data_IF_816872855478
#
_entry.id   IF_816872855478
#
_cell.length_a   1.000
_cell.length_b   1.000
_cell.length_c   1.000
_cell.angle_alpha   90.00
_cell.angle_beta   90.00
_cell.angle_gamma   90.00
#
_symmetry.space_group_name_H-M   'P 1'
#
loop_
_entity.id
_entity.type
_entity.pdbx_description
1 polymer ?
#
# COMPACT_ATOMS: atom_id res chain seq x y z
N UNK A 1 19.96 63.22 9.41
CA UNK A 1 20.42 63.04 10.85
C UNK A 1 20.46 61.94 11.27
N UNK A 2 21.91 61.57 11.08
CA UNK A 2 22.27 60.46 11.26
C UNK A 2 22.90 60.23 13.09
N UNK A 3 23.63 59.69 13.42
CA UNK A 3 24.08 59.16 14.85
C UNK A 3 24.46 59.24 15.73
N UNK A 4 24.62 58.53 16.74
CA UNK A 4 26.15 58.24 17.00
C UNK A 4 26.64 56.74 17.71
N UNK A 5 27.65 56.64 16.99
CA UNK A 5 28.43 55.38 17.27
C UNK A 5 29.16 55.52 18.56
N UNK A 6 29.42 54.61 19.62
CA UNK A 6 30.23 54.84 20.79
C UNK A 6 31.17 53.19 20.43
N UNK A 7 32.60 53.68 20.48
CA UNK A 7 33.77 52.39 20.95
C UNK A 7 34.50 51.95 21.86
N UNK A 8 34.85 51.28 22.10
CA UNK A 8 34.65 49.93 23.23
C UNK A 8 35.72 50.59 24.48
N UNK A 9 36.06 50.07 25.38
CA UNK A 9 36.76 50.15 26.38
C UNK A 9 38.09 49.24 26.90
N UNK A 10 39.14 48.66 26.83
CA UNK A 10 39.80 47.92 26.91
C UNK A 10 40.35 48.05 28.38
N UNK A 11 41.32 47.59 28.60
CA UNK A 11 42.16 47.34 30.17
C UNK A 11 42.12 46.55 31.16
N UNK A 12 42.53 46.03 32.09
CA UNK A 12 44.06 45.74 31.96
C UNK A 12 44.39 44.72 33.25
N UNK A 13 45.37 43.63 33.07
CA UNK A 13 46.03 43.07 33.93
C UNK A 13 46.72 43.65 34.71
N UNK A 14 46.83 43.06 36.40
CA UNK A 14 47.97 42.62 36.16
C UNK A 14 48.67 41.34 37.10
N UNK A 15 50.07 40.72 36.98
CA UNK A 15 50.78 39.69 37.40
C UNK A 15 50.79 39.42 38.64
N UNK A 16 51.12 38.22 39.67
CA UNK A 16 52.46 38.23 40.21
C UNK A 16 52.00 36.80 41.21
N UNK A 17 52.86 35.81 40.77
CA UNK A 17 54.00 34.72 41.73
C UNK A 17 54.33 35.48 42.85
N UNK A 18 54.61 34.53 44.03
CA UNK A 18 55.66 34.07 44.19
C UNK A 18 55.56 32.54 44.77
N UNK A 19 56.84 31.87 44.22
CA UNK A 19 57.31 30.47 44.62
C UNK A 19 57.27 30.48 46.71
N UNK A 20 57.24 29.51 46.98
CA UNK A 20 58.34 29.14 48.41
C UNK A 20 58.67 27.36 48.11
N UNK A 21 59.39 27.10 48.23
CA UNK A 21 59.73 25.66 48.84
C UNK A 21 60.12 25.18 49.96
N UNK A 22 60.05 23.62 50.18
CA UNK A 22 60.98 23.22 51.00
C UNK A 22 59.65 22.01 52.09
N UNK A 23 59.71 21.14 51.90
CA UNK A 23 60.88 19.92 52.04
C UNK A 23 59.88 18.74 53.66
N UNK A 24 60.16 18.11 53.56
CA UNK A 24 60.68 16.53 54.08
C UNK A 24 59.26 16.23 55.49
N UNK A 25 58.97 14.81 55.08
CA UNK A 25 59.17 13.59 55.79
C UNK A 25 58.46 12.43 55.57
N UNK A 26 58.88 11.23 54.83
CA UNK A 26 58.25 10.29 55.61
C UNK A 26 57.38 9.75 56.45
N UNK A 27 56.33 8.86 55.94
CA UNK A 27 55.81 7.78 57.02
C UNK A 27 55.50 7.02 55.73
N UNK A 28 55.89 5.83 55.87
CA UNK A 28 55.47 4.84 55.29
C UNK A 28 54.38 3.70 56.43
N UNK A 29 53.53 3.84 55.73
CA UNK A 29 51.85 3.35 56.00
C UNK A 29 51.78 2.44 55.22
N UNK A 30 52.01 0.81 55.08
CA UNK A 30 51.54 -0.40 54.46
C UNK A 30 50.07 -0.78 54.28
N UNK A 31 49.29 -0.27 53.57
CA UNK A 31 47.76 -0.36 53.49
C UNK A 31 47.85 -1.44 52.47
N UNK A 32 47.49 -2.90 52.34
CA UNK A 32 47.24 -3.67 51.71
C UNK A 32 46.30 -3.31 50.94
N UNK A 33 46.07 -2.31 49.45
CA UNK A 33 44.42 -3.16 48.83
C UNK A 33 44.40 -4.11 48.12
N UNK A 34 43.76 -4.92 48.53
CA UNK A 34 43.25 -6.28 47.90
C UNK A 34 42.99 -5.45 46.12
N UNK A 35 43.50 -5.92 45.41
CA UNK A 35 43.48 -5.33 43.86
C UNK A 35 42.14 -6.23 43.58
N UNK A 36 40.61 -5.48 43.68
CA UNK A 36 39.55 -6.46 42.92
C UNK A 36 39.89 -6.54 41.45
N UNK A 37 40.24 -7.62 40.99
CA UNK A 37 40.30 -7.50 39.74
C UNK A 37 39.22 -7.08 39.18
N UNK A 38 38.99 -6.01 37.84
CA UNK A 38 37.76 -6.64 36.97
C UNK A 38 38.18 -7.51 36.15
N UNK A 39 36.93 -8.19 35.94
CA UNK A 39 36.98 -8.91 35.15
C UNK A 39 37.62 -8.87 33.74
N UNK A 40 38.78 -9.20 32.95
CA UNK A 40 39.32 -9.01 31.78
C UNK A 40 38.17 -8.88 30.28
N UNK A 41 38.00 -7.75 29.37
CA UNK A 41 36.94 -8.12 28.96
C UNK A 41 37.57 -9.02 27.66
N UNK A 42 35.52 -9.83 27.31
CA UNK A 42 35.41 -10.99 26.37
C UNK A 42 36.02 -10.38 25.05
N UNK A 43 36.75 -11.09 24.73
CA UNK A 43 37.45 -10.87 23.49
C UNK A 43 35.86 -10.67 22.37
N UNK A 44 35.26 -9.79 22.22
CA UNK A 44 34.12 -9.58 21.07
C UNK A 44 34.70 -10.13 19.94
N UNK A 45 34.32 -11.11 19.07
CA UNK A 45 34.71 -11.68 17.85
C UNK A 45 34.23 -10.21 16.55
N UNK A 46 34.99 -10.02 16.09
CA UNK A 46 34.78 -8.69 15.06
C UNK A 46 33.48 -9.59 14.21
N UNK A 47 32.16 -9.58 13.75
CA UNK A 47 31.35 -10.10 13.26
C UNK A 47 29.88 -10.41 13.65
N UNK A 48 29.98 -10.33 14.87
CA UNK A 48 28.24 -10.88 15.14
C UNK A 48 27.39 -9.27 15.05
N UNK A 49 27.08 -9.16 14.62
CA UNK A 49 26.28 -7.76 14.79
C UNK A 49 24.90 -8.57 14.65
N UNK A 50 24.41 -8.40 16.09
CA UNK A 50 22.92 -8.99 16.65
C UNK A 50 21.88 -7.50 16.08
N UNK A 51 21.40 -8.35 14.65
CA UNK A 51 20.95 -7.27 13.99
C UNK A 51 19.17 -8.31 14.81
N UNK A 52 19.06 -7.59 16.06
CA UNK A 52 17.75 -8.12 16.11
C UNK A 52 16.28 -7.50 15.21
N UNK A 53 15.77 -8.18 14.09
CA UNK A 53 15.25 -8.44 13.28
C UNK A 53 14.01 -8.40 14.04
N UNK A 54 13.16 -7.43 14.91
CA UNK A 54 11.91 -7.38 15.28
C UNK A 54 10.88 -7.28 14.15
N UNK A 55 10.33 -8.64 13.52
CA UNK A 55 9.48 -8.72 12.66
C UNK A 55 7.90 -8.00 13.19
N UNK A 56 7.69 -6.91 13.31
CA UNK A 56 6.07 -6.43 13.65
C UNK A 56 5.46 -6.60 12.46
N UNK A 57 4.69 -7.63 12.98
CA UNK A 57 3.70 -7.92 11.65
C UNK A 57 2.09 -6.48 12.07
N UNK A 58 2.68 -5.44 11.63
CA UNK A 58 1.33 -4.49 11.48
C UNK A 58 0.82 -4.42 10.27
N UNK A 59 -0.33 -3.90 10.62
CA UNK A 59 -1.85 -4.17 9.96
C UNK A 59 -1.69 -2.84 9.33
N UNK A 60 -1.86 -2.04 7.97
CA UNK A 60 -2.01 -1.02 7.70
C UNK A 60 -3.32 -1.11 7.07
N UNK A 61 -3.96 0.30 7.30
CA UNK A 61 -5.80 0.20 6.79
C UNK A 61 -5.44 1.60 5.92
N UNK A 62 -5.98 1.61 4.69
CA UNK A 62 -6.05 2.82 4.03
C UNK A 62 -7.55 3.00 4.24
N UNK A 63 -7.94 4.28 4.79
CA UNK A 63 -9.53 4.70 5.25
C UNK A 63 -10.06 6.08 4.28
N UNK A 64 -11.03 6.07 4.01
CA UNK A 64 -11.35 7.37 3.57
C UNK A 64 -12.85 7.25 4.59
N UNK A 65 -12.86 8.67 4.94
CA UNK A 65 -13.55 8.89 5.78
C UNK A 65 -15.09 10.15 4.80
N UNK A 66 -16.81 9.91 5.29
CA UNK A 66 -17.48 10.56 4.66
C UNK A 66 -18.35 10.79 5.60
N UNK A 67 -18.96 12.50 5.24
CA UNK A 67 -20.37 12.45 5.69
C UNK A 67 -21.17 11.82 5.54
N UNK A 68 -22.53 12.35 5.68
CA UNK A 68 -23.68 11.47 5.59
C UNK A 68 -24.60 12.61 4.22
N UNK A 69 -24.10 12.93 3.44
CA UNK A 69 -24.19 13.29 1.91
C UNK A 69 -23.01 12.45 1.04
N UNK A 70 -22.16 11.78 1.68
CA UNK A 70 -21.30 10.60 0.91
C UNK A 70 -19.86 11.86 0.77
N UNK A 71 -19.98 13.27 1.08
CA UNK A 71 -18.58 14.00 0.83
C UNK A 71 -17.29 13.57 1.18
N UNK A 72 -16.23 13.60 1.01
CA UNK A 72 -14.83 13.44 1.81
C UNK A 72 -14.52 14.06 2.59
N UNK A 73 -14.40 13.65 3.54
CA UNK A 73 -13.91 14.80 4.84
C UNK A 73 -12.60 14.36 5.30
N UNK A 74 -11.88 15.58 5.24
CA UNK A 74 -10.62 15.75 5.20
C UNK A 74 -10.19 16.32 6.83
N UNK A 75 -8.68 16.70 6.70
CA UNK A 75 -8.57 17.49 7.86
C UNK A 75 -8.62 16.69 9.31
N UNK A 76 -8.95 15.57 9.33
CA UNK A 76 -8.97 14.81 10.49
C UNK A 76 -8.02 14.19 10.91
N UNK A 77 -7.60 14.21 12.34
CA UNK A 77 -6.47 13.69 13.11
C UNK A 77 -6.36 12.31 13.89
N UNK A 78 -5.98 11.59 14.59
CA UNK A 78 -5.82 9.99 14.89
C UNK A 78 -6.79 10.04 16.18
N UNK A 79 -7.18 10.72 16.74
CA UNK A 79 -8.16 10.99 18.13
C UNK A 79 -9.22 11.20 17.58
N UNK A 80 -9.70 11.39 16.10
CA UNK A 80 -10.99 11.33 15.47
C UNK A 80 -11.12 9.48 14.79
N UNK A 81 -10.56 9.10 15.07
CA UNK A 81 -10.55 7.37 14.71
C UNK A 81 -10.67 6.19 15.44
N UNK A 82 -11.17 5.35 15.63
CA UNK A 82 -11.43 4.22 17.04
C UNK A 82 -11.28 2.78 15.77
N UNK A 83 -10.04 2.32 15.47
CA UNK A 83 -10.14 0.85 15.09
C UNK A 83 -10.18 -0.71 15.97
N UNK A 84 -11.11 -1.43 15.75
CA UNK A 84 -11.47 -2.76 15.96
C UNK A 84 -11.32 -3.88 15.15
N UNK A 85 -10.46 -4.85 15.70
CA UNK A 85 -9.94 -6.38 15.45
C UNK A 85 -10.86 -7.10 15.96
N UNK A 86 -11.54 -7.79 15.63
CA UNK A 86 -12.63 -8.76 15.66
C UNK A 86 -13.10 -8.34 17.53
N UNK A 87 -13.73 -6.89 17.10
CA UNK A 87 -14.25 -6.27 18.17
C UNK A 87 -13.33 -5.89 18.87
N UNK A 88 -12.77 -6.19 19.11
CA UNK A 88 -11.71 -5.49 20.07
C UNK A 88 -10.70 -3.92 19.68
N UNK A 89 -10.55 -3.48 20.78
CA UNK A 89 -9.96 -2.21 20.16
C UNK A 89 -8.83 -2.02 20.82
N UNK A 90 -8.01 -1.61 19.16
CA UNK A 90 -6.71 -1.65 18.84
C UNK A 90 -6.33 -0.07 18.75
N UNK A 91 -4.76 -0.07 19.64
CA UNK A 91 -3.99 1.09 19.72
C UNK A 91 -3.60 1.89 18.00
N UNK A 92 -3.81 2.67 17.83
CA UNK A 92 -3.27 3.28 16.60
C UNK A 92 -1.70 3.76 16.89
N UNK A 93 -0.88 2.99 16.03
CA UNK A 93 0.53 3.58 15.89
C UNK A 93 1.14 4.28 15.33
N UNK A 94 0.44 4.31 13.93
CA UNK A 94 0.70 5.40 13.10
C UNK A 94 -0.12 5.92 12.21
N UNK A 95 -0.41 7.11 12.09
CA UNK A 95 -1.21 7.94 11.76
C UNK A 95 -0.61 8.99 10.26
N UNK A 96 -0.97 9.23 9.25
CA UNK A 96 -0.98 9.74 8.36
C UNK A 96 -1.91 10.10 7.31
N UNK A 97 -2.50 11.52 6.77
CA UNK A 97 -2.92 12.13 5.77
C UNK A 97 -2.44 13.01 5.07
N UNK A 98 -1.31 12.37 4.36
CA UNK A 98 -0.59 12.92 3.21
C UNK A 98 -1.06 12.17 1.22
N UNK A 99 -0.74 13.09 0.63
CA UNK A 99 -0.69 12.81 -0.75
C UNK A 99 0.23 12.41 -1.44
N UNK A 100 1.08 10.63 -0.86
CA UNK A 100 2.28 9.93 -1.16
C UNK A 100 1.77 9.27 -2.47
N UNK A 101 2.77 8.91 -3.08
CA UNK A 101 2.66 8.98 -4.37
C UNK A 101 2.25 6.91 -4.08
N UNK A 102 1.53 6.38 -5.06
CA UNK A 102 1.09 5.37 -5.10
C UNK A 102 1.46 3.97 -6.11
N UNK A 103 1.21 2.79 -5.84
CA UNK A 103 1.68 2.19 -7.49
C UNK A 103 0.15 1.68 -7.83
N UNK A 104 -0.23 2.02 -8.90
CA UNK A 104 -1.47 1.47 -9.85
C UNK A 104 -0.73 0.65 -10.81
N UNK A 105 -2.56 -0.59 -10.62
CA UNK A 105 -2.45 -1.59 -11.77
C UNK A 105 -3.75 -1.23 -12.33
N UNK A 106 -4.22 -0.67 -13.97
CA UNK A 106 -5.45 -0.82 -14.39
C UNK A 106 -5.32 -1.99 -15.22
N UNK A 107 -6.78 -2.45 -14.85
CA UNK A 107 -6.88 -4.46 -15.07
C UNK A 107 -8.59 -3.93 -16.16
N UNK A 108 -7.87 -3.81 -17.34
CA UNK A 108 -8.92 -3.59 -18.40
C UNK A 108 -9.30 -5.14 -18.92
N UNK A 109 -10.80 -5.00 -19.10
CA UNK A 109 -11.72 -6.01 -20.17
C UNK A 109 -11.38 -5.79 -21.15
N UNK A 110 -11.24 -6.52 -22.23
CA UNK A 110 -11.21 -5.95 -23.79
C UNK A 110 -11.79 -7.87 -24.44
N UNK A 111 -12.70 -8.38 -23.81
CA UNK A 111 -13.77 -9.13 -23.81
C UNK A 111 -14.59 -8.59 -25.08
N UNK A 112 -15.45 -9.37 -26.17
CA UNK A 112 -16.21 -9.07 -27.04
C UNK A 112 -17.26 -7.87 -26.22
N UNK A 113 -17.97 -8.13 -25.20
CA UNK A 113 -18.72 -7.10 -24.77
C UNK A 113 -18.02 -6.04 -24.57
N UNK A 114 -17.37 -5.75 -24.53
CA UNK A 114 -16.40 -4.54 -23.84
C UNK A 114 -16.37 -3.65 -25.40
N UNK A 115 -16.05 -4.29 -26.63
CA UNK A 115 -15.65 -3.26 -28.06
C UNK A 115 -16.41 -2.08 -28.45
N UNK A 116 -17.76 -2.11 -28.35
CA UNK A 116 -17.98 -0.61 -28.69
C UNK A 116 -18.12 0.29 -26.84
N UNK A 117 -17.77 -0.08 -25.93
CA UNK A 117 -17.05 0.34 -24.83
C UNK A 117 -16.00 1.12 -24.80
N UNK A 118 -15.08 0.37 -25.27
CA UNK A 118 -13.19 0.52 -25.00
C UNK A 118 -12.96 1.83 -24.98
N UNK A 119 -13.60 3.05 -26.37
CA UNK A 119 -12.81 4.17 -26.52
C UNK A 119 -12.99 4.92 -24.89
N UNK A 120 -14.17 5.27 -24.51
CA UNK A 120 -14.57 5.61 -23.39
C UNK A 120 -14.19 5.10 -22.38
N UNK A 121 -13.82 3.90 -22.28
CA UNK A 121 -12.91 3.46 -20.96
C UNK A 121 -11.36 3.50 -20.78
N UNK A 122 -10.66 3.66 -22.25
CA UNK A 122 -9.31 4.31 -22.44
C UNK A 122 -9.40 5.54 -22.44
N UNK A 123 -10.55 6.47 -22.63
CA UNK A 123 -10.61 8.03 -22.02
C UNK A 123 -10.42 8.31 -20.69
N UNK A 124 -11.02 7.48 -20.28
CA UNK A 124 -11.52 7.35 -18.46
C UNK A 124 -9.91 6.96 -17.72
N UNK A 125 -9.68 5.81 -18.12
CA UNK A 125 -8.75 5.81 -17.59
C UNK A 125 -7.17 6.27 -17.60
N UNK A 126 -6.98 7.31 -18.91
CA UNK A 126 -6.54 8.51 -19.51
C UNK A 126 -6.48 9.73 -18.57
N UNK A 127 -8.01 10.09 -18.16
CA UNK A 127 -8.42 10.39 -17.40
C UNK A 127 -8.03 10.68 -15.58
N UNK A 128 -7.94 9.33 -15.16
CA UNK A 128 -7.16 8.76 -13.90
C UNK A 128 -6.18 9.05 -13.85
N UNK A 129 -5.08 9.07 -15.26
CA UNK A 129 -3.93 9.25 -15.00
C UNK A 129 -3.46 10.39 -14.42
N UNK A 130 -4.04 11.23 -15.35
CA UNK A 130 -3.44 12.75 -15.62
C UNK A 130 -4.42 13.83 -14.51
N UNK A 131 -4.97 13.13 -13.54
CA UNK A 131 -5.81 13.48 -12.50
C UNK A 131 -5.16 12.98 -10.88
N UNK A 132 -4.02 12.20 -11.46
CA UNK A 132 -3.27 11.05 -9.94
C UNK A 132 -1.84 11.86 -9.72
N UNK A 133 -1.42 11.77 -8.90
CA UNK A 133 -0.21 11.92 -8.48
C UNK A 133 0.75 11.81 -9.56
N UNK A 134 1.73 12.75 -10.08
CA UNK A 134 2.53 12.59 -10.88
C UNK A 134 3.60 11.54 -11.27
N UNK A 135 4.00 11.04 -9.62
CA UNK A 135 5.30 10.35 -9.32
C UNK A 135 4.59 8.86 -9.00
N UNK A 136 2.88 8.72 -9.42
CA UNK A 136 2.75 7.66 -9.45
C UNK A 136 3.39 6.58 -10.31
N UNK A 137 3.01 5.42 -10.22
CA UNK A 137 3.93 4.26 -10.83
C UNK A 137 2.25 3.24 -11.33
N UNK A 138 2.09 3.15 -12.56
CA UNK A 138 1.42 2.98 -13.22
C UNK A 138 1.85 2.00 -14.01
N UNK A 139 0.82 0.79 -14.32
CA UNK A 139 0.90 -0.65 -15.14
C UNK A 139 -0.71 -0.90 -15.73
N UNK A 140 -0.51 -1.64 -16.68
CA UNK A 140 -1.67 -2.05 -17.50
C UNK A 140 -2.27 -3.56 -17.36
N UNK A 141 -3.28 -4.01 -17.19
CA UNK A 141 -3.41 -5.77 -17.77
C UNK A 141 -4.27 -5.22 -18.41
N UNK A 142 -4.01 -6.12 -19.92
CA UNK A 142 -5.40 -6.16 -20.85
C UNK A 142 -5.73 -7.73 -20.75
N UNK A 143 -7.41 -7.81 -20.60
CA UNK A 143 -7.31 -9.30 -20.60
C UNK A 143 -8.77 -9.36 -21.75
N UNK A 144 -9.21 -10.59 -22.04
CA UNK A 144 -9.94 -11.02 -22.82
C UNK A 144 -10.23 -13.13 -21.94
N UNK A 145 -10.26 -13.63 -23.40
CA UNK A 145 -9.49 -15.42 -22.76
C UNK A 145 -8.24 -15.34 -22.28
N UNK A 146 -7.53 -14.19 -22.69
CA UNK A 146 -5.58 -13.91 -22.11
C UNK A 146 -5.30 -13.12 -21.36
N UNK A 147 -4.66 -13.42 -20.51
CA UNK A 147 -4.29 -11.89 -19.48
C UNK A 147 -2.71 -11.90 -20.74
N UNK A 148 -2.55 -10.12 -20.22
CA UNK A 148 -1.17 -9.71 -21.16
C UNK A 148 -0.89 -8.28 -20.50
N UNK A 149 0.46 -8.29 -20.06
CA UNK A 149 0.55 -6.89 -19.94
C UNK A 149 0.34 -5.56 -20.94
N UNK A 150 -0.27 -4.42 -20.40
CA UNK A 150 -0.31 -3.70 -21.55
C UNK A 150 1.47 -2.76 -21.96
N UNK A 151 2.14 -2.38 -21.24
CA UNK A 151 3.66 -2.07 -21.08
C UNK A 151 4.29 -3.04 -21.87
N UNK A 152 5.83 -2.40 -22.80
CA UNK A 152 6.81 -3.87 -23.33
C UNK A 152 7.13 -3.98 -21.96
N UNK A 153 7.84 -5.56 -22.12
CA UNK A 153 8.49 -6.14 -21.34
C UNK A 153 9.51 -5.77 -20.35
N UNK A 154 10.01 -4.48 -21.09
CA UNK A 154 11.49 -4.27 -20.44
C UNK A 154 11.06 -2.80 -19.37
N UNK A 155 9.71 -2.39 -19.19
CA UNK A 155 9.40 -1.95 -19.00
C UNK A 155 8.21 -2.21 -17.62
N UNK A 156 8.37 -2.22 -16.16
CA UNK A 156 7.57 -3.04 -14.95
C UNK A 156 6.17 -1.92 -14.74
N UNK A 157 6.87 -0.81 -15.32
CA UNK A 157 5.48 0.65 -14.49
C UNK A 157 6.04 2.00 -15.09
N UNK A 158 5.20 2.52 -15.14
CA UNK A 158 5.16 4.06 -15.88
C UNK A 158 4.47 5.16 -15.53
N UNK A 159 4.93 6.22 -15.02
CA UNK A 159 4.50 7.13 -15.18
C UNK A 159 3.55 8.14 -16.27
N UNK A 160 4.08 7.92 -17.27
CA UNK A 160 3.95 8.68 -19.03
C UNK A 160 1.91 7.94 -19.09
N UNK A 161 1.80 9.51 -19.72
CA UNK A 161 0.38 8.96 -19.92
C UNK A 161 -0.03 8.24 -21.28
N UNK A 162 1.36 8.95 -22.35
CA UNK A 162 1.23 8.45 -23.35
C UNK A 162 1.56 6.78 -23.45
N UNK A 163 2.54 6.31 -22.70
CA UNK A 163 2.58 5.09 -22.85
C UNK A 163 1.59 4.04 -22.22
N UNK A 164 0.20 5.19 -20.99
CA UNK A 164 -0.78 4.07 -20.35
C UNK A 164 -1.21 4.37 -21.74
N UNK A 165 -1.59 5.02 -22.66
CA UNK A 165 -2.41 5.46 -23.67
C UNK A 165 -1.96 3.78 -24.71
N UNK A 166 -0.87 3.73 -25.02
CA UNK A 166 -0.59 2.70 -25.95
C UNK A 166 -0.50 1.06 -25.49
N UNK A 167 -0.39 1.11 -23.84
CA UNK A 167 -0.73 0.12 -23.31
C UNK A 167 -2.13 -0.05 -23.14
N UNK A 168 -3.44 0.42 -22.97
CA UNK A 168 -4.25 0.10 -23.06
C UNK A 168 -5.18 -0.12 -24.39
N UNK A 169 -4.37 0.51 -25.37
CA UNK A 169 -4.84 0.34 -27.02
C UNK A 169 -3.94 -1.01 -27.66
N UNK A 170 -2.95 -1.57 -26.58
CA UNK A 170 -2.33 -2.82 -27.06
C UNK A 170 -3.55 -4.40 -28.16
N UNK A 171 -4.04 -4.33 -26.84
CA UNK A 171 -5.28 -5.42 -27.08
C UNK A 171 -6.38 -5.20 -27.63
N UNK A 172 -7.13 -5.46 -28.71
CA UNK A 172 -8.39 -5.56 -29.57
C UNK A 172 -9.60 -6.28 -28.54
N UNK A 173 -10.56 -5.50 -28.75
CA UNK A 173 -12.26 -6.31 -27.83
C UNK A 173 -12.55 -7.42 -28.70
N UNK A 174 -12.07 -8.54 -27.90
CA UNK A 174 -12.86 -9.57 -28.82
C UNK A 174 -12.98 -11.23 -27.63
N UNK A 175 -13.39 -11.80 -28.27
CA UNK A 175 -12.85 -13.35 -27.23
C UNK A 175 -13.85 -13.55 -25.83
N UNK A 176 -13.77 -14.26 -24.82
CA UNK A 176 -14.39 -14.68 -24.08
C UNK A 176 -13.55 -14.14 -22.54
N UNK A 177 -14.16 -14.36 -21.45
CA UNK A 177 -13.69 -13.02 -20.42
C UNK A 177 -12.64 -14.23 -19.04
N UNK A 178 -11.59 -13.36 -19.28
CA UNK A 178 -10.49 -14.47 -17.99
C UNK A 178 -10.40 -13.16 -16.53
N UNK A 179 -11.69 -13.07 -16.47
CA UNK A 179 -11.13 -11.58 -15.07
C UNK A 179 -10.47 -12.18 -14.15
N UNK A 180 -10.70 -13.54 -13.46
CA UNK A 180 -10.11 -13.90 -11.72
C UNK A 180 -8.87 -13.79 -12.41
N UNK A 181 -8.14 -14.82 -13.43
CA UNK A 181 -6.47 -14.82 -13.87
C UNK A 181 -6.36 -13.17 -14.11
N UNK A 182 -6.73 -12.48 -14.49
CA UNK A 182 -6.18 -10.69 -14.45
C UNK A 182 -6.44 -10.37 -13.39
N UNK A 183 -6.87 -10.78 -12.52
CA UNK A 183 -7.04 -9.67 -11.00
C UNK A 183 -5.58 -10.29 -10.41
N UNK A 184 -5.75 -11.76 -10.30
CA UNK A 184 -4.43 -12.82 -9.43
C UNK A 184 -2.98 -12.21 -10.15
N UNK A 185 -3.05 -11.81 -11.78
CA UNK A 185 -1.88 -11.60 -12.07
C UNK A 185 -1.35 -9.93 -11.80
N UNK A 186 -2.49 -9.54 -11.71
CA UNK A 186 -2.42 -8.14 -11.25
C UNK A 186 -1.89 -7.50 -10.19
N UNK A 187 -2.70 -8.75 -8.75
CA UNK A 187 -2.47 -8.50 -7.69
C UNK A 187 -0.44 -8.82 -7.68
N UNK A 188 -0.28 -9.44 -8.08
CA UNK A 188 0.87 -9.88 -8.05
C UNK A 188 2.33 -8.94 -8.34
N UNK A 189 1.89 -8.68 -9.85
CA UNK A 189 2.74 -7.81 -10.19
C UNK A 189 2.31 -6.39 -9.54
N UNK A 190 1.20 -5.86 -9.00
CA UNK A 190 1.49 -4.63 -8.29
C UNK A 190 2.59 -4.69 -6.66
N UNK A 191 3.07 -6.11 -6.29
CA UNK A 191 3.96 -6.42 -5.32
C UNK A 191 5.21 -6.08 -5.68
N UNK A 192 5.58 -5.77 -6.78
CA UNK A 192 6.98 -4.95 -7.31
C UNK A 192 6.72 -3.73 -7.18
N UNK A 193 6.03 -3.06 -7.34
CA UNK A 193 5.86 -1.66 -6.81
C UNK A 193 6.23 -1.06 -5.78
N UNK A 194 7.06 -0.37 -5.88
CA UNK A 194 7.93 0.47 -4.66
C UNK A 194 7.46 1.25 -3.54
N UNK A 195 6.06 1.80 -3.97
CA UNK A 195 5.24 2.62 -3.14
C UNK A 195 3.92 1.86 -2.07
N UNK A 196 4.25 2.47 -0.93
CA UNK A 196 3.64 1.83 -0.25
C UNK A 196 1.98 1.48 -0.36
N UNK A 197 1.25 2.61 -0.73
CA UNK A 197 0.34 2.24 -1.00
C UNK A 197 -0.21 1.67 -2.57
N UNK A 198 -0.69 0.67 -2.52
CA UNK A 198 -1.37 -0.28 -3.92
C UNK A 198 -2.35 -0.60 -3.81
N UNK A 199 -3.26 0.34 -5.21
CA UNK A 199 -4.54 -0.16 -6.17
C UNK A 199 -4.65 -0.31 -7.12
N UNK A 200 -5.78 -1.61 -6.97
CA UNK A 200 -6.49 -1.88 -8.87
C UNK A 200 -7.43 -0.93 -8.97
N UNK A 201 -7.03 -0.68 -10.26
CA UNK A 201 -8.75 -0.69 -10.78
C UNK A 201 -9.37 -1.20 -12.25
N UNK A 202 -9.89 -1.83 -11.79
CA UNK A 202 -10.75 -3.26 -12.28
C UNK A 202 -12.02 -2.43 -13.53
N UNK A 203 -11.69 -2.38 -14.46
CA UNK A 203 -12.89 -2.06 -15.55
C UNK A 203 -13.47 -3.23 -16.70
N UNK A 204 -14.57 -3.88 -16.07
CA UNK A 204 -15.37 -4.98 -16.49
C UNK A 204 -16.65 -4.87 -16.29
N UNK A 205 -17.52 -6.22 -16.78
CA UNK A 205 -18.85 -6.47 -16.81
C UNK A 205 -19.01 -7.26 -15.83
N UNK A 206 -17.70 -7.60 -15.07
CA UNK A 206 -17.47 -8.68 -13.72
C UNK A 206 -18.25 -10.16 -13.96
N UNK A 207 -18.21 -10.57 -15.93
CA UNK A 207 -18.68 -11.83 -16.46
C UNK A 207 -17.14 -12.26 -16.26
N UNK A 208 -17.05 -14.12 -16.30
CA UNK A 208 -15.72 -15.12 -15.72
C UNK A 208 -15.94 -16.02 -16.58
N UNK A 209 -15.97 -16.66 -18.05
CA UNK A 209 -15.99 -17.87 -18.07
C UNK A 209 -15.11 -18.61 -18.72
N UNK A 210 -13.41 -17.81 -18.42
CA UNK A 210 -12.38 -18.25 -19.40
C UNK A 210 -10.94 -18.33 -18.34
N UNK A 211 -11.26 -18.17 -17.26
CA UNK A 211 -10.16 -18.10 -16.07
C UNK A 211 -9.93 -19.46 -15.60
N UNK A 212 -8.69 -19.58 -15.53
CA UNK A 212 -8.05 -21.04 -14.54
C UNK A 212 -8.67 -20.68 -13.14
N UNK A 213 -8.35 -19.80 -12.69
CA UNK A 213 -8.61 -19.96 -10.85
C UNK A 213 -10.07 -19.84 -10.71
N UNK A 214 -10.24 -19.72 -9.99
CA UNK A 214 -12.13 -19.87 -9.15
C UNK A 214 -11.97 -18.20 -8.28
N UNK A 215 -13.46 -17.89 -8.12
CA UNK A 215 -13.53 -16.78 -7.56
C UNK A 215 -12.73 -16.67 -5.91
N UNK A 216 -13.30 -18.04 -5.43
CA UNK A 216 -12.67 -18.23 -4.40
C UNK A 216 -10.74 -17.68 -3.68
N UNK A 217 -10.27 -18.31 -4.73
CA UNK A 217 -8.79 -18.03 -4.84
C UNK A 217 -8.69 -16.77 -4.92
N UNK A 218 -9.35 -15.84 -6.16
CA UNK A 218 -9.29 -14.26 -6.02
C UNK A 218 -9.77 -13.54 -4.61
N UNK A 219 -10.58 -13.96 -4.41
CA UNK A 219 -10.67 -13.34 -3.12
C UNK A 219 -9.95 -13.73 -1.50
N UNK A 220 -9.23 -14.67 -2.24
CA UNK A 220 -8.23 -15.23 -0.81
C UNK A 220 -7.40 -14.09 -1.24
N UNK A 221 -6.40 -13.89 -2.22
CA UNK A 221 -5.38 -13.16 -2.42
C UNK A 221 -5.92 -11.64 -2.53
N UNK A 222 -6.77 -10.99 -2.99
CA UNK A 222 -7.37 -10.22 -2.58
C UNK A 222 -7.86 -9.95 -0.59
N UNK A 223 -7.66 -10.32 -0.08
CA UNK A 223 -8.25 -10.43 1.75
C UNK A 223 -6.49 -10.38 1.67
N UNK A 224 -5.26 -10.71 1.14
CA UNK A 224 -4.70 -10.08 1.63
C UNK A 224 -3.81 -8.62 2.15
N UNK A 225 -3.04 -8.28 2.94
CA UNK A 225 -2.59 -7.10 3.18
C UNK A 225 -1.56 -6.30 2.17
N UNK A 226 -2.18 -5.30 1.81
CA UNK A 226 -1.38 -4.21 0.71
C UNK A 226 -2.10 -3.95 -0.33
N UNK A 227 -3.18 -4.12 -0.68
CA UNK A 227 -4.00 -3.49 -1.98
C UNK A 227 -5.10 -3.37 -2.13
N UNK A 228 -5.37 -1.51 -2.08
CA UNK A 228 -7.03 -1.58 -2.90
C UNK A 228 -7.52 -2.19 -3.86
N UNK A 229 -9.11 -2.43 -4.38
CA UNK A 229 -9.72 -2.62 -5.60
C UNK A 229 -10.93 -1.84 -5.65
N UNK A 230 -10.62 -0.59 -6.63
CA UNK A 230 -11.63 -0.27 -7.13
C UNK A 230 -12.14 -1.36 -8.30
N UNK A 231 -13.48 -1.22 -8.84
CA UNK A 231 -14.16 -1.46 -9.83
C UNK A 231 -15.16 -0.85 -10.43
N UNK A 232 -15.46 -0.72 -11.67
CA UNK A 232 -16.08 0.23 -12.60
C UNK A 232 -17.38 -1.13 -13.52
N UNK A 233 -18.02 -1.41 -13.43
CA UNK A 233 -18.94 -2.16 -13.96
C UNK A 233 -19.90 -1.56 -15.04
N UNK A 234 -19.24 -1.78 -16.21
CA UNK A 234 -20.16 -1.14 -17.59
C UNK A 234 -20.28 -2.57 -18.40
N UNK A 235 -22.18 -2.71 -18.12
CA UNK A 235 -22.97 -3.33 -18.29
C UNK A 235 -23.79 -3.12 -19.57
N UNK A 236 -23.94 -3.88 -20.25
CA UNK A 236 -25.06 -3.71 -21.61
C UNK A 236 -26.21 -4.37 -21.02
N UNK A 237 -27.49 -4.53 -21.23
CA UNK A 237 -28.50 -4.94 -20.54
C UNK A 237 -28.86 -6.26 -21.24
N UNK A 238 -27.92 -6.83 -22.67
CA UNK A 238 -27.85 -7.97 -23.44
C UNK A 238 -26.84 -8.69 -22.54
N UNK A 239 -25.94 -8.37 -21.64
CA UNK A 239 -24.77 -9.57 -21.46
C UNK A 239 -25.26 -10.46 -20.38
N UNK A 240 -25.39 -11.77 -21.06
CA UNK A 240 -25.37 -12.60 -20.01
C UNK A 240 -25.41 -13.03 -18.94
N UNK A 241 -23.82 -13.00 -18.95
CA UNK A 241 -22.50 -13.30 -18.24
C UNK A 241 -22.42 -11.88 -16.95
N UNK A 242 -23.05 -10.86 -17.45
CA UNK A 242 -22.71 -9.96 -15.92
C UNK A 242 -22.77 -10.09 -14.64
N UNK A 243 -22.10 -10.23 -13.98
CA UNK A 243 -21.62 -10.35 -12.48
C UNK A 243 -20.92 -9.21 -11.52
N UNK A 244 -22.31 -7.88 -11.51
CA UNK A 244 -21.76 -6.98 -10.47
C UNK A 244 -21.68 -7.42 -9.20
N UNK A 245 -22.08 -8.58 -8.75
CA UNK A 245 -22.32 -8.93 -7.33
C UNK A 245 -20.68 -9.26 -7.22
N UNK A 246 -19.67 -9.78 -8.13
CA UNK A 246 -18.18 -10.36 -7.82
C UNK A 246 -17.24 -8.60 -8.05
N UNK A 247 -17.73 -7.93 -8.98
CA UNK A 247 -17.10 -6.43 -8.47
C UNK A 247 -17.42 -5.60 -6.94
N UNK A 248 -18.77 -5.96 -6.28
CA UNK A 248 -19.12 -5.60 -5.38
C UNK A 248 -18.28 -6.09 -3.92
N UNK A 249 -17.79 -8.02 -4.32
CA UNK A 249 -17.16 -7.74 -3.67
C UNK A 249 -15.24 -8.01 -3.21
N UNK A 250 -15.13 -7.94 -4.51
CA UNK A 250 -13.89 -7.36 -4.64
C UNK A 250 -13.30 -5.86 -3.95
N UNK A 251 -14.07 -5.30 -4.58
CA UNK A 251 -13.81 -3.90 -3.96
C UNK A 251 -14.21 -3.74 -1.87
N UNK A 252 -15.54 -4.16 -1.66
CA UNK A 252 -15.56 -4.21 -0.45
C UNK A 252 -14.60 -4.45 0.22
N UNK A 253 -14.48 -5.96 -0.24
CA UNK A 253 -13.34 -6.80 0.94
C UNK A 253 -11.97 -5.71 1.36
N UNK A 254 -11.58 -5.16 0.16
CA UNK A 254 -10.12 -4.40 -0.18
C UNK A 254 -10.45 -2.98 0.47
N UNK A 255 -11.68 -2.34 0.61
CA UNK A 255 -11.97 -0.92 1.35
C UNK A 255 -11.85 -0.15 0.10
N UNK A 256 -12.07 -0.25 -1.22
CA UNK A 256 -12.37 0.25 -2.50
C UNK A 256 -14.04 0.41 -2.53
N UNK A 257 -14.32 1.00 -3.89
CA UNK A 257 -15.54 1.06 -4.11
C UNK A 257 -16.40 0.79 -5.46
N UNK A 258 -17.25 -0.08 -5.67
CA UNK A 258 -17.51 -0.37 -6.53
C UNK A 258 -18.89 0.70 -7.58
N UNK A 259 -17.98 1.25 -8.56
CA UNK A 259 -19.06 1.38 -9.21
C UNK A 259 -19.64 1.18 -10.35
N UNK A 260 -20.95 1.29 -10.99
CA UNK A 260 -22.27 0.93 -11.86
C UNK A 260 -22.69 2.20 -12.48
N UNK A 261 -21.92 2.97 -13.65
CA UNK A 261 -22.55 4.00 -14.04
C UNK A 261 -23.61 3.36 -15.31
N UNK A 262 -24.31 4.13 -14.78
CA UNK A 262 -25.71 4.58 -15.53
C UNK A 262 -25.27 4.42 -17.47
N UNK A 263 -24.43 5.61 -17.53
CA UNK A 263 -24.03 5.84 -18.85
C UNK A 263 -22.35 5.66 -19.02
N UNK A 264 -21.46 5.40 -20.62
CA UNK A 264 -20.54 5.62 -20.30
C UNK A 264 -20.00 7.50 -20.20
N UNK A 265 -20.67 8.29 -20.34
CA UNK A 265 -20.18 9.37 -20.01
C UNK A 265 -19.78 9.57 -18.62
N UNK A 266 -20.31 8.29 -17.79
CA UNK A 266 -20.27 8.65 -16.21
C UNK A 266 -18.73 7.97 -15.73
N UNK A 267 -18.10 7.63 -16.88
CA UNK A 267 -17.09 6.65 -16.29
C UNK A 267 -15.28 7.65 -16.01
N UNK A 268 -15.60 8.55 -17.25
CA UNK A 268 -14.38 9.60 -17.00
C UNK A 268 -14.39 10.25 -15.23
N UNK A 269 -15.83 11.41 -14.50
CA UNK A 269 -16.19 11.61 -13.57
C UNK A 269 -16.06 10.63 -12.41
N UNK A 270 -15.99 9.53 -12.50
CA UNK A 270 -15.92 8.15 -12.05
C UNK A 270 -14.28 8.12 -11.71
N UNK A 271 -13.84 7.91 -12.19
CA UNK A 271 -12.15 7.51 -12.43
C UNK A 271 -11.29 8.58 -11.59
N UNK A 272 -11.77 10.12 -12.43
CA UNK A 272 -11.33 11.55 -11.10
C UNK A 272 -11.59 11.14 -10.07
N UNK A 273 -13.12 11.05 -9.86
CA UNK A 273 -13.38 10.32 -8.40
C UNK A 273 -12.20 9.58 -7.44
N UNK A 274 -12.06 8.13 -8.30
CA UNK A 274 -11.42 7.37 -7.72
C UNK A 274 -9.85 7.99 -6.95
N UNK A 275 -9.02 8.44 -8.06
CA UNK A 275 -8.17 9.42 -7.83
C UNK A 275 -8.36 10.65 -7.15
N UNK A 276 -9.28 11.48 -6.63
CA UNK A 276 -9.50 12.27 -5.66
C UNK A 276 -9.68 11.36 -4.07
N UNK A 277 -10.04 10.12 -4.34
CA UNK A 277 -10.07 9.13 -3.21
C UNK A 277 -9.24 8.90 -2.55
N UNK A 278 -7.97 8.47 -3.87
CA UNK A 278 -6.93 7.81 -3.20
C UNK A 278 -5.91 8.72 -2.78
N UNK A 279 -6.13 10.10 -3.25
CA UNK A 279 -5.21 11.01 -2.95
C UNK A 279 -5.78 11.41 -0.93
N UNK A 280 -6.86 11.17 -1.03
CA UNK A 280 -7.74 11.93 0.61
C UNK A 280 -7.38 10.53 0.91
N UNK A 281 -7.32 9.57 0.95
CA UNK A 281 -7.22 8.42 1.95
C UNK A 281 -6.10 8.69 3.02
N UNK A 282 -6.79 8.50 4.74
CA UNK A 282 -6.05 8.50 5.77
C UNK A 282 -5.15 7.09 5.89
N UNK A 283 -3.80 6.87 5.97
CA UNK A 283 -3.33 6.04 6.48
C UNK A 283 -3.27 5.84 7.96
N UNK A 284 -3.89 4.57 8.35
CA UNK A 284 -4.09 3.78 9.72
C UNK A 284 -3.03 3.11 10.12
N UNK A 285 -2.22 2.68 10.86
CA UNK A 285 -1.72 1.48 11.19
C UNK A 285 -1.57 1.10 12.59
N UNK A 286 -1.84 -0.13 12.80
CA UNK A 286 -1.67 -0.46 14.32
C UNK A 286 -0.92 -1.59 14.26
N UNK A 287 -0.57 -2.42 15.48
CA UNK A 287 -0.06 -4.06 15.59
C UNK A 287 -1.11 -4.72 16.88
N UNK A 288 -1.40 -6.10 15.91
CA UNK A 288 -2.37 -6.46 16.51
C UNK A 288 -2.21 -7.03 17.91
N UNK A 289 -3.57 -6.83 18.67
CA UNK A 289 -3.10 -7.13 20.53
C UNK A 289 -3.25 -8.80 19.86
N UNK A 290 -4.33 -9.66 19.35
CA UNK A 290 -3.62 -10.88 18.97
C UNK A 290 -2.72 -11.16 18.17
N UNK A 291 -1.70 -11.62 18.51
CA UNK A 291 -0.01 -11.88 17.88
C UNK A 291 -0.20 -13.56 17.23
N UNK A 292 -1.36 -14.31 17.61
CA UNK A 292 -1.48 -15.29 17.10
C UNK A 292 -1.35 -15.65 15.06
N UNK A 293 -0.54 -16.48 14.84
CA UNK A 293 -0.44 -16.80 13.53
C UNK A 293 -0.98 -17.86 13.56
N UNK A 294 -1.98 -18.02 12.88
CA UNK A 294 -3.23 -18.92 12.81
C UNK A 294 -3.89 -19.13 11.16
N UNK A 295 -3.62 -18.01 10.35
CA UNK A 295 -4.10 -17.83 9.26
C UNK A 295 -5.23 -17.67 9.17
N UNK A 296 -5.81 -17.40 10.22
CA UNK A 296 -7.40 -16.87 10.45
C UNK A 296 -7.78 -15.71 10.30
N UNK A 297 -9.01 -15.10 9.48
CA UNK A 297 -9.51 -14.39 9.06
C UNK A 297 -10.40 -13.15 10.25
N UNK A 298 -9.38 -12.16 10.46
CA UNK A 298 -10.02 -11.23 11.39
C UNK A 298 -10.70 -10.05 10.83
N UNK A 299 -11.51 -9.59 11.47
CA UNK A 299 -12.42 -8.89 11.06
C UNK A 299 -11.72 -7.61 11.53
N UNK A 300 -12.17 -6.60 10.67
CA UNK A 300 -11.84 -5.20 11.07
C UNK A 300 -13.21 -3.90 10.46
N UNK A 301 -13.11 -3.06 11.96
CA UNK A 301 -14.10 -2.04 11.99
C UNK A 301 -13.49 -0.69 12.21
N UNK A 302 -13.16 0.11 11.61
CA UNK A 302 -12.67 1.47 12.00
C UNK A 302 -13.81 2.65 12.00
N UNK A 303 -14.06 2.82 12.94
CA UNK A 303 -15.38 4.28 13.27
C UNK A 303 -14.27 5.38 13.49
N UNK A 304 -15.31 6.94 12.94
CA UNK A 304 -14.57 7.71 13.19
C UNK A 304 -15.99 8.90 13.56
N UNK A 305 -15.22 10.52 14.20
CA UNK A 305 -16.28 10.98 14.33
C UNK A 305 -15.51 12.42 14.57
N UNK A 306 -16.50 13.45 14.23
CA UNK A 306 -15.61 14.92 14.69
C UNK A 306 -16.39 16.04 14.95
N UNK A 307 -16.23 16.93 15.47
CA UNK A 307 -16.95 17.94 16.08
C UNK A 307 -17.63 18.46 14.54
N UNK A 308 -18.85 18.88 14.88
CA UNK A 308 -19.90 18.92 13.37
C UNK A 308 -20.45 18.23 12.92
N UNK A 309 -19.65 16.88 12.20
CA UNK A 309 -20.37 16.16 11.46
C UNK A 309 -20.92 14.76 12.62
N UNK A 310 -20.47 14.73 13.56
CA UNK A 310 -21.36 13.77 14.27
C UNK A 310 -20.10 12.18 14.13
N UNK A 311 -20.93 11.19 13.88
CA UNK A 311 -20.15 9.77 13.53
C UNK A 311 -19.92 9.80 11.47
N UNK A 312 -18.75 9.58 11.19
CA UNK A 312 -18.79 9.52 10.08
C UNK A 312 -18.73 7.96 9.37
N UNK A 313 -19.06 7.90 8.01
CA UNK A 313 -19.42 6.59 7.59
C UNK A 313 -17.47 6.48 7.29
N UNK A 314 -16.54 5.37 7.27
CA UNK A 314 -15.60 5.04 7.25
C UNK A 314 -15.55 3.95 6.17
N UNK A 315 -14.56 4.06 5.05
CA UNK A 315 -14.61 2.73 3.98
C UNK A 315 -13.10 2.44 4.21
N UNK A 316 -13.32 1.23 4.38
CA UNK A 316 -11.68 0.45 4.90
C UNK A 316 -12.32 -1.07 4.36
N UNK A 317 -10.78 -1.83 4.02
CA UNK A 317 -10.93 -2.94 4.30
C UNK A 317 -11.46 -3.89 5.34
N UNK A 318 -12.40 -4.77 4.91
CA UNK A 318 -13.57 -5.65 6.01
C UNK A 318 -12.38 -6.45 6.73
N UNK A 319 -11.43 -6.99 6.83
CA UNK A 319 -10.60 -7.58 7.59
C UNK A 319 -9.12 -8.36 6.61
N UNK A 320 -8.54 -8.93 7.24
CA UNK A 320 -7.07 -9.90 6.74
C UNK A 320 -6.95 -11.10 7.28
N UNK A 321 -6.37 -12.10 6.68
CA UNK A 321 -5.92 -13.13 6.76
C UNK A 321 -4.98 -13.16 7.92
N UNK A 322 -4.68 -13.56 8.91
CA UNK A 322 -3.60 -13.40 9.92
C UNK A 322 -2.01 -14.19 9.30
N UNK A 323 -1.10 -13.98 9.30
CA UNK A 323 0.25 -14.73 8.81
C UNK A 323 -0.28 -15.65 9.59
N UNK A 324 0.07 -17.26 8.94
CA UNK A 324 0.47 -18.90 8.96
C UNK A 324 1.59 -18.94 9.80
N UNK A 325 1.43 -19.66 10.66
CA UNK A 325 3.14 -20.01 11.65
C UNK A 325 3.79 -20.97 10.02
N UNK A 326 2.90 -21.78 9.16
CA UNK A 326 3.35 -22.53 8.22
C UNK A 326 3.21 -21.67 6.47
N UNK A 327 4.51 -22.23 5.65
CA UNK A 327 4.57 -21.18 4.69
C UNK A 327 3.11 -21.97 3.73
N UNK A 328 2.79 -21.28 3.50
CA UNK A 328 1.41 -21.10 1.92
C UNK A 328 2.14 -22.76 1.64
N UNK A 329 1.58 -23.94 1.38
CA UNK A 329 1.97 -25.16 0.21
C UNK A 329 2.09 -24.74 -0.96
N UNK A 330 3.26 -24.76 -1.36
CA UNK A 330 3.74 -23.80 -2.48
C UNK A 330 2.83 -24.86 -3.38
N UNK A 331 2.55 -24.09 -4.31
CA UNK A 331 1.27 -24.32 -5.58
C UNK A 331 2.86 -24.92 -6.38
N UNK A 332 2.46 -26.02 -6.45
CA UNK A 332 3.47 -26.89 -7.56
C UNK A 332 3.12 -26.79 -9.05
N UNK A 333 3.45 -26.10 -8.87
CA UNK A 333 3.55 -25.60 -10.73
C UNK A 333 4.20 -26.70 -11.58
N UNK A 334 3.25 -27.72 -12.46
CA UNK A 334 3.82 -28.71 -13.01
C UNK A 334 4.41 -28.19 -14.04
N UNK A 335 5.46 -27.46 -14.36
CA UNK A 335 6.81 -27.46 -15.55
C UNK A 335 6.42 -28.67 -16.18
N UNK A 336 5.69 -29.14 -17.11
CA UNK A 336 6.01 -29.81 -18.22
C UNK A 336 6.92 -29.75 -19.11
N UNK A 337 8.14 -30.09 -18.94
CA UNK A 337 9.23 -29.86 -19.81
C UNK A 337 8.91 -30.96 -20.93
N UNK A 338 8.33 -30.67 -22.09
CA UNK A 338 8.01 -31.89 -23.21
C UNK A 338 9.86 -31.60 -23.44
N UNK A 339 10.45 -32.96 -23.49
CA UNK A 339 11.87 -33.11 -24.18
C UNK A 339 11.07 -33.53 -25.72
N UNK A 340 11.73 -32.98 -26.32
CA UNK A 340 11.37 -33.35 -27.89
C UNK A 340 12.60 -34.10 -28.11
N UNK A 341 12.75 -35.01 -27.91
CA UNK A 341 14.06 -36.29 -28.29
C UNK A 341 14.47 -36.10 -29.82
N UNK A 342 15.31 -35.43 -30.64
CA UNK A 342 15.44 -35.37 -32.03
C UNK A 342 15.97 -37.07 -31.70
N UNK A 343 15.35 -37.74 -33.21
CA UNK A 343 15.57 -38.88 -33.86
C UNK A 343 15.56 -38.64 -35.09
N UNK A 344 17.25 -38.82 -35.89
CA UNK A 344 17.51 -39.34 -37.07
C UNK A 344 17.01 -37.96 -37.84
#
# INVERSE_FOLDING_TARGET
SAPPQIKPRQQDTPHSSPRWLAALLFLIAVSSRAWAQEPAPVPTRPGDEYTIKVNVDMVVLGAIAQDHKNTLVSGLNQDNFRVYENGVLQPVKYFSHEDVPVTVGLVVDNSGSMKSKRHDVIAAALAFARSSNPKDQMFVVNFNEKVSFGLPDNIAFTDQPALLQVALSRVAADGETALYDAVAVALEHLQKGNRDKKVLIVVSDGGDNASKHKLSEIMTLAGQPGAIIYTIGIFDDQDADRNPGVLKRLAKQTGGESFLPESLADVTPICERIARDIRNQYTIAYIPTNRKRDGAYRVIQVKASAPGYGHLSVRTRTGYFAPSALPPPAAKVAAKVDDHETRN
#
